data_IF_097244018835
#
_entry.id   IF_097244018835
#
_cell.length_a   1.000
_cell.length_b   1.000
_cell.length_c   1.000
_cell.angle_alpha   90.00
_cell.angle_beta   90.00
_cell.angle_gamma   90.00
#
_symmetry.space_group_name_H-M   'P 1'
#
loop_
_entity.id
_entity.type
_entity.pdbx_description
1 polymer ?
#
# COMPACT_ATOMS: atom_id res chain seq x y z
N UNK A 1 29.72 -43.62 79.09
CA UNK A 1 28.99 -43.40 77.64
C UNK A 1 27.59 -42.89 77.53
N UNK A 2 27.64 -41.91 77.31
CA UNK A 2 26.73 -41.37 77.39
C UNK A 2 25.26 -41.91 76.32
N UNK A 3 24.40 -42.42 77.11
CA UNK A 3 22.86 -42.72 76.56
C UNK A 3 21.94 -41.53 75.89
N UNK A 4 21.82 -41.94 74.61
CA UNK A 4 21.34 -40.71 73.78
C UNK A 4 19.60 -40.87 74.16
N UNK A 5 19.31 -39.69 74.50
CA UNK A 5 17.93 -39.29 75.30
C UNK A 5 16.76 -39.64 73.80
N UNK A 6 16.70 -40.51 73.71
CA UNK A 6 15.37 -40.66 72.84
C UNK A 6 14.14 -39.33 73.32
N UNK A 7 14.37 -38.64 72.30
CA UNK A 7 13.23 -37.17 72.33
C UNK A 7 12.20 -37.80 72.00
N UNK A 8 11.27 -37.80 73.05
CA UNK A 8 9.52 -38.26 72.99
C UNK A 8 8.90 -37.76 71.60
N UNK A 9 8.69 -38.48 70.39
CA UNK A 9 7.41 -38.08 69.60
C UNK A 9 6.34 -37.53 70.05
N UNK A 10 6.45 -35.88 70.12
CA UNK A 10 5.25 -35.63 70.74
C UNK A 10 4.19 -35.50 69.19
N UNK A 11 3.35 -36.55 69.52
CA UNK A 11 2.10 -36.11 68.29
C UNK A 11 1.56 -35.10 68.54
N UNK A 12 0.94 -34.82 67.17
CA UNK A 12 0.66 -33.38 66.65
C UNK A 12 -1.21 -33.04 67.91
N UNK A 13 -1.31 -31.96 68.71
CA UNK A 13 -2.36 -32.11 68.99
C UNK A 13 -3.80 -31.36 67.60
N UNK A 14 -4.77 -31.85 68.23
CA UNK A 14 -5.77 -31.47 66.97
C UNK A 14 -5.94 -29.83 66.92
N UNK A 15 -5.56 -28.94 67.51
CA UNK A 15 -5.57 -27.82 67.46
C UNK A 15 -4.01 -27.25 65.98
N UNK A 16 -3.23 -27.95 66.42
CA UNK A 16 -2.09 -27.72 65.38
C UNK A 16 -2.47 -28.62 63.90
N UNK A 17 -3.23 -29.38 64.04
CA UNK A 17 -3.52 -29.63 62.87
C UNK A 17 -4.38 -29.27 62.36
N UNK A 18 -5.78 -28.28 62.99
CA UNK A 18 -6.72 -27.71 62.52
C UNK A 18 -5.96 -26.07 62.07
N UNK A 19 -5.09 -25.76 62.61
CA UNK A 19 -4.27 -24.27 62.27
C UNK A 19 -3.50 -24.75 61.43
N UNK A 20 -2.64 -26.12 60.70
CA UNK A 20 -1.94 -26.43 59.66
C UNK A 20 -2.65 -26.23 58.68
N UNK A 21 -4.51 -26.73 58.73
CA UNK A 21 -4.90 -26.68 57.71
C UNK A 21 -5.59 -25.59 57.18
N UNK A 22 -5.97 -24.60 58.20
CA UNK A 22 -6.51 -23.49 58.05
C UNK A 22 -5.72 -22.73 56.80
N UNK A 23 -4.18 -22.89 57.26
CA UNK A 23 -2.92 -22.13 57.31
C UNK A 23 -2.86 -22.23 55.54
N UNK A 24 -2.47 -23.77 55.70
CA UNK A 24 -2.21 -24.50 53.96
C UNK A 24 -3.07 -24.19 53.23
N UNK A 25 -4.59 -24.03 53.60
CA UNK A 25 -6.26 -23.93 52.73
C UNK A 25 -5.75 -22.15 52.13
N UNK A 26 -5.46 -21.43 52.76
CA UNK A 26 -5.33 -19.71 52.70
C UNK A 26 -4.27 -19.91 51.88
N UNK A 27 -3.17 -20.55 51.94
CA UNK A 27 -2.05 -20.22 51.26
C UNK A 27 -1.75 -20.50 49.52
N UNK A 28 -2.89 -22.00 49.86
CA UNK A 28 -3.17 -22.55 48.38
C UNK A 28 -4.13 -22.06 47.69
N UNK A 29 -5.11 -21.26 48.41
CA UNK A 29 -6.11 -20.28 47.86
C UNK A 29 -5.51 -18.93 47.03
N UNK A 30 -4.10 -18.42 48.18
CA UNK A 30 -3.85 -17.68 47.15
C UNK A 30 -2.78 -17.53 46.20
N UNK A 31 -2.32 -18.47 46.39
CA UNK A 31 -1.27 -19.44 45.56
C UNK A 31 -2.22 -19.31 44.13
N UNK A 32 -3.86 -20.46 44.32
CA UNK A 32 -4.35 -20.61 42.93
C UNK A 32 -5.14 -19.55 42.49
N UNK A 33 -5.30 -18.17 43.17
CA UNK A 33 -5.27 -16.58 42.71
C UNK A 33 -4.83 -16.13 41.86
N UNK A 34 -3.32 -16.02 42.65
CA UNK A 34 -2.36 -15.89 41.22
C UNK A 34 -2.29 -16.59 40.50
N UNK A 35 -1.97 -17.87 40.22
CA UNK A 35 -2.29 -18.47 39.38
C UNK A 35 -3.16 -18.45 37.88
N UNK A 36 -4.26 -18.07 38.69
CA UNK A 36 -5.47 -17.48 37.54
C UNK A 36 -4.84 -16.18 37.15
N UNK A 37 -5.02 -15.15 38.01
CA UNK A 37 -4.38 -13.79 36.98
C UNK A 37 -3.22 -13.85 36.21
N UNK A 38 -2.39 -14.16 36.53
CA UNK A 38 -1.31 -14.66 35.49
C UNK A 38 -1.67 -15.05 34.23
N UNK A 39 -2.49 -16.49 34.79
CA UNK A 39 -2.90 -17.30 33.14
C UNK A 39 -3.34 -16.43 32.05
N UNK A 40 -4.80 -15.10 33.42
CA UNK A 40 -5.75 -14.45 32.30
C UNK A 40 -4.83 -13.12 31.44
N UNK A 41 -3.42 -12.93 32.30
CA UNK A 41 -2.78 -11.71 31.80
C UNK A 41 -1.93 -12.61 30.54
N UNK A 42 -1.74 -13.65 31.01
CA UNK A 42 -0.80 -14.18 29.77
C UNK A 42 -1.62 -14.54 28.49
N UNK A 43 -3.09 -15.07 28.63
CA UNK A 43 -3.84 -15.08 27.22
C UNK A 43 -4.69 -14.11 26.59
N UNK A 44 -4.79 -12.97 27.35
CA UNK A 44 -5.25 -11.42 27.24
C UNK A 44 -3.96 -10.80 26.39
N UNK A 45 -2.18 -10.91 26.57
CA UNK A 45 -1.59 -10.47 25.75
C UNK A 45 -1.34 -11.40 24.56
N UNK A 46 -1.82 -12.56 24.45
CA UNK A 46 -1.59 -13.22 23.82
C UNK A 46 -2.36 -12.76 22.44
N UNK A 47 -3.62 -12.87 22.49
CA UNK A 47 -4.97 -12.35 21.78
C UNK A 47 -4.58 -10.90 21.14
N UNK A 48 -4.15 -9.77 22.19
CA UNK A 48 -3.18 -8.57 21.32
C UNK A 48 -2.22 -8.83 21.11
N UNK A 49 -1.28 -9.53 21.20
CA UNK A 49 -0.24 -9.77 20.27
C UNK A 49 -0.27 -10.39 18.38
N UNK A 50 -1.21 -11.29 18.58
CA UNK A 50 -1.79 -11.53 16.83
C UNK A 50 -2.31 -10.03 16.27
N UNK A 51 -3.04 -9.43 16.89
CA UNK A 51 -3.35 -7.99 16.09
C UNK A 51 -2.27 -6.94 15.64
N UNK A 52 -1.43 -7.14 16.58
CA UNK A 52 -0.38 -6.05 16.83
C UNK A 52 0.41 -6.43 15.96
N UNK A 53 0.68 -7.75 15.56
CA UNK A 53 1.89 -8.12 14.51
C UNK A 53 1.39 -8.54 13.12
N UNK A 54 -0.01 -8.54 12.93
CA UNK A 54 -0.95 -8.36 11.78
C UNK A 54 -0.52 -6.27 11.40
N UNK A 55 -0.63 -5.50 12.02
CA UNK A 55 -0.79 -4.34 11.86
C UNK A 55 0.73 -3.88 11.50
N UNK A 56 1.66 -4.25 12.12
CA UNK A 56 2.83 -3.89 12.02
C UNK A 56 3.58 -4.56 10.89
N UNK A 57 3.29 -5.68 10.52
CA UNK A 57 3.38 -6.88 8.97
C UNK A 57 2.59 -5.32 7.88
N UNK A 58 1.49 -5.22 8.41
CA UNK A 58 0.94 -4.32 7.14
C UNK A 58 1.29 -2.60 7.13
N UNK A 59 1.39 -2.32 7.87
CA UNK A 59 2.08 -1.18 8.01
C UNK A 59 3.54 -1.03 7.71
N UNK A 60 4.77 -1.59 7.73
CA UNK A 60 5.93 -1.92 7.34
C UNK A 60 5.66 -2.47 5.78
N UNK A 61 5.41 -3.03 5.23
CA UNK A 61 4.77 -3.49 3.90
C UNK A 61 4.33 -2.11 3.32
N UNK A 62 3.23 -1.47 3.33
CA UNK A 62 2.64 -0.13 3.48
C UNK A 62 3.66 0.90 3.07
N UNK A 63 4.61 0.92 4.12
CA UNK A 63 5.67 2.15 3.83
C UNK A 63 7.19 1.61 2.59
N UNK A 64 7.11 0.52 2.81
CA UNK A 64 8.47 0.09 1.60
C UNK A 64 7.84 0.21 0.57
N UNK A 65 6.77 -0.16 -0.01
CA UNK A 65 6.39 -0.40 -0.98
C UNK A 65 5.78 0.91 -1.34
N UNK A 66 5.46 1.77 -0.55
CA UNK A 66 4.55 3.24 -1.07
C UNK A 66 5.72 4.30 -1.48
N UNK A 67 6.68 4.05 -1.23
CA UNK A 67 8.01 4.69 -1.39
C UNK A 67 8.30 4.43 -3.00
N UNK A 68 7.82 4.11 -3.30
CA UNK A 68 8.44 3.51 -4.82
C UNK A 68 6.94 4.12 -5.71
N UNK A 69 6.29 4.66 -4.98
CA UNK A 69 4.73 5.17 -5.79
C UNK A 69 5.43 6.38 -7.22
N UNK A 70 5.34 6.03 -8.30
CA UNK A 70 5.67 7.13 -9.16
C UNK A 70 7.14 7.37 -9.39
N UNK A 71 7.78 5.96 -8.81
CA UNK A 71 9.59 5.95 -9.62
C UNK A 71 9.54 5.57 -10.86
N UNK A 72 10.16 6.41 -11.81
CA UNK A 72 10.36 6.64 -13.06
C UNK A 72 9.19 6.16 -14.20
N UNK A 73 8.06 7.47 -13.59
CA UNK A 73 6.61 7.49 -14.27
C UNK A 73 6.59 9.02 -13.87
N UNK A 74 5.78 9.52 -15.29
CA UNK A 74 5.43 11.01 -15.00
C UNK A 74 4.23 10.87 -13.76
N UNK A 75 4.65 11.58 -13.07
CA UNK A 75 3.53 11.87 -12.28
C UNK A 75 1.85 11.93 -12.11
N UNK A 76 1.71 12.59 -13.22
CA UNK A 76 0.41 12.24 -13.69
C UNK A 76 -0.14 11.13 -13.45
N UNK A 77 0.81 9.85 -13.92
CA UNK A 77 -0.41 8.05 -14.05
C UNK A 77 0.42 7.76 -12.82
N UNK A 78 1.15 8.36 -11.97
CA UNK A 78 2.10 7.23 -10.74
C UNK A 78 0.69 7.00 -9.93
N UNK A 79 -0.74 7.93 -9.76
CA UNK A 79 -1.81 6.82 -9.15
C UNK A 79 -2.81 6.55 -10.21
N UNK A 80 -3.82 5.79 -9.60
CA UNK A 80 -4.68 5.33 -10.64
C UNK A 80 -5.80 5.80 -9.19
N UNK A 81 -7.24 6.41 -10.02
CA UNK A 81 -8.01 6.65 -9.23
C UNK A 81 -9.60 6.39 -9.94
N UNK A 82 -9.18 5.90 -10.93
CA UNK A 82 -10.21 4.70 -12.12
C UNK A 82 -11.41 3.92 -11.06
N UNK A 83 -12.26 3.67 -11.22
CA UNK A 83 -13.53 3.03 -10.19
C UNK A 83 -13.76 1.84 -11.07
N UNK A 84 -13.73 1.88 -12.07
CA UNK A 84 -13.85 0.87 -13.40
C UNK A 84 -13.21 -0.90 -12.68
N UNK A 85 -14.18 -1.32 -12.30
CA UNK A 85 -13.67 -3.12 -11.74
C UNK A 85 -13.85 -2.68 -10.24
N UNK A 86 -14.36 -1.79 -9.82
CA UNK A 86 -14.27 -1.64 -8.18
C UNK A 86 -15.50 -2.26 -8.09
N UNK A 87 -16.07 -2.49 -6.55
CA UNK A 87 -17.44 -3.11 -6.12
C UNK A 87 -17.98 -1.71 -5.85
N UNK A 88 -19.05 -1.43 -5.96
CA UNK A 88 -19.85 -0.50 -5.94
C UNK A 88 -19.21 0.56 -6.51
N UNK A 89 -18.27 0.62 -7.78
CA UNK A 89 -17.77 1.32 -8.54
C UNK A 89 -17.25 2.62 -7.72
N UNK A 90 -16.09 2.79 -6.52
CA UNK A 90 -16.03 3.45 -5.31
C UNK A 90 -14.44 3.25 -5.10
N UNK A 91 -13.53 4.01 -4.65
CA UNK A 91 -12.37 4.13 -4.43
C UNK A 91 -12.34 4.37 -2.90
N UNK A 92 -13.70 4.98 -2.34
CA UNK A 92 -13.23 5.59 -0.85
C UNK A 92 -14.34 4.81 -0.13
N UNK A 93 -14.17 4.17 1.22
CA UNK A 93 -15.53 3.96 2.15
C UNK A 93 -16.04 2.61 1.86
N UNK A 94 -15.34 1.97 0.84
CA UNK A 94 -16.82 0.50 0.54
C UNK A 94 -16.51 -0.13 1.67
N UNK A 95 -17.88 -0.58 1.92
CA UNK A 95 -18.11 -1.49 2.99
C UNK A 95 -18.67 -2.52 2.90
N UNK A 96 -18.39 -3.96 3.41
CA UNK A 96 -18.36 -5.25 2.83
C UNK A 96 -18.83 -6.08 4.10
N UNK A 97 -20.00 -6.95 4.39
CA UNK A 97 -20.54 -7.95 5.77
C UNK A 97 -19.89 -9.43 5.23
N UNK A 98 -19.31 -9.76 6.37
CA UNK A 98 -18.62 -10.95 6.10
C UNK A 98 -19.34 -11.92 7.43
N UNK A 99 -19.99 -13.14 6.23
CA UNK A 99 -20.62 -13.83 7.30
C UNK A 99 -19.79 -14.28 9.24
N UNK A 100 -20.38 -14.33 9.98
CA UNK A 100 -19.75 -14.66 10.93
C UNK A 100 -18.62 -14.25 11.77
N UNK A 101 -18.24 -12.99 11.00
CA UNK A 101 -17.06 -11.94 11.48
C UNK A 101 -17.53 -10.93 11.79
N UNK A 102 -18.45 -10.15 10.79
CA UNK A 102 -18.47 -8.99 10.67
C UNK A 102 -18.88 -7.97 9.39
N UNK A 103 -18.80 -6.31 9.96
CA UNK A 103 -18.54 -5.91 8.52
C UNK A 103 -17.02 -5.05 8.67
N UNK A 104 -16.41 -4.50 7.03
CA UNK A 104 -15.42 -4.26 7.08
C UNK A 104 -15.46 -3.06 5.76
N UNK A 105 -14.95 -2.10 6.54
CA UNK A 105 -14.49 -0.75 5.07
C UNK A 105 -13.22 -0.80 4.58
N UNK A 106 -13.29 -0.26 3.36
CA UNK A 106 -11.64 -0.24 2.67
C UNK A 106 -11.63 1.06 1.81
N UNK A 107 -10.50 1.22 1.71
CA UNK A 107 -10.74 2.45 0.53
C UNK A 107 -9.64 1.56 -0.66
N UNK A 108 -9.62 2.09 -1.89
CA UNK A 108 -8.48 1.28 -2.88
C UNK A 108 -7.56 2.25 -3.17
N UNK A 109 -6.23 1.74 -2.72
CA UNK A 109 -5.14 2.27 -3.01
C UNK A 109 -4.67 1.91 -4.10
N UNK A 110 -4.34 2.31 -5.36
CA UNK A 110 -3.77 1.73 -6.53
C UNK A 110 -2.55 3.00 -7.24
N UNK A 111 -1.67 2.19 -7.21
CA UNK A 111 -0.36 2.94 -7.80
C UNK A 111 0.49 2.26 -8.56
N UNK A 112 1.61 2.98 -9.59
CA UNK A 112 2.58 2.70 -10.03
C UNK A 112 3.74 2.82 -9.66
N UNK A 113 4.71 2.13 -10.56
CA UNK A 113 6.43 2.21 -10.16
C UNK A 113 7.03 1.64 -11.15
N UNK A 114 8.38 1.82 -11.90
CA UNK A 114 8.87 1.12 -12.33
C UNK A 114 9.89 0.23 -12.47
N UNK A 115 10.44 -0.94 -12.65
CA UNK A 115 10.73 -1.95 -12.05
C UNK A 115 12.36 -0.94 -12.19
N UNK A 116 13.36 -0.97 -11.02
CA UNK A 116 14.06 -0.37 -11.11
C UNK A 116 15.43 -1.26 -12.27
N UNK A 117 15.02 -2.82 -12.26
CA UNK A 117 16.10 -3.70 -12.74
C UNK A 117 15.64 -3.91 -14.02
N UNK A 118 14.56 -3.64 -14.68
CA UNK A 118 14.43 -3.93 -15.88
C UNK A 118 14.32 -2.91 -16.72
N UNK A 119 15.10 -3.02 -17.55
CA UNK A 119 15.52 -1.98 -18.49
C UNK A 119 15.76 -2.94 -19.82
N UNK A 120 15.56 -2.57 -21.21
CA UNK A 120 15.31 -2.78 -22.76
C UNK A 120 15.43 -2.30 -23.63
N UNK A 121 16.40 -2.26 -24.85
CA UNK A 121 15.73 -1.54 -25.98
C UNK A 121 14.61 -2.61 -27.20
N UNK A 122 14.06 -1.73 -27.75
CA UNK A 122 12.45 -2.51 -28.38
C UNK A 122 12.18 -1.11 -29.33
N UNK A 123 11.44 -1.60 -30.33
CA UNK A 123 10.71 -0.72 -31.02
C UNK A 123 9.33 -1.20 -30.75
N UNK A 124 8.21 -0.51 -31.10
CA UNK A 124 6.78 -0.21 -30.99
C UNK A 124 6.15 0.04 -32.47
N UNK A 125 5.45 -0.95 -33.25
CA UNK A 125 4.73 -0.20 -34.50
C UNK A 125 3.32 0.45 -33.99
N UNK A 126 3.86 1.57 -33.49
CA UNK A 126 3.52 2.68 -33.69
C UNK A 126 1.48 3.45 -34.57
N UNK A 127 1.60 2.31 -35.92
CA UNK A 127 0.53 2.53 -36.58
C UNK A 127 -0.19 1.69 -36.30
N UNK A 128 -1.65 2.08 -36.48
CA UNK A 128 -2.93 1.26 -36.51
C UNK A 128 -3.41 1.23 -34.99
N UNK A 129 -4.37 0.57 -34.99
CA UNK A 129 -5.12 0.40 -34.06
C UNK A 129 -4.28 -0.98 -32.66
N UNK A 130 -4.68 -0.62 -31.90
CA UNK A 130 -4.30 -1.91 -31.01
C UNK A 130 -4.76 -2.96 -31.14
N UNK A 131 -3.90 -4.33 -31.41
CA UNK A 131 -2.86 -4.19 -30.46
C UNK A 131 -1.41 -3.60 -31.39
N UNK A 132 -0.76 -3.21 -30.25
CA UNK A 132 0.66 -2.87 -30.61
C UNK A 132 1.64 -3.82 -30.54
N UNK A 133 2.52 -4.72 -31.46
CA UNK A 133 3.52 -5.19 -31.64
C UNK A 133 5.07 -4.77 -31.18
N UNK A 134 5.75 -4.85 -29.86
CA UNK A 134 6.46 -4.40 -29.17
C UNK A 134 7.46 -5.68 -29.44
N UNK A 135 8.93 -5.59 -30.15
CA UNK A 135 10.18 -6.29 -30.73
C UNK A 135 10.98 -5.69 -30.31
N UNK A 136 11.57 -6.36 -28.73
CA UNK A 136 13.14 -6.35 -28.76
C UNK A 136 13.93 -6.04 -29.78
N UNK A 137 14.74 -5.51 -29.55
CA UNK A 137 16.16 -5.58 -30.16
C UNK A 137 16.87 -7.68 -30.13
N UNK A 138 17.59 -7.34 -31.74
CA UNK A 138 17.97 -8.47 -31.33
C UNK A 138 18.71 -9.76 -30.72
N UNK A 139 19.67 -8.71 -30.38
CA UNK A 139 20.37 -9.63 -28.76
C UNK A 139 20.17 -9.30 -27.62
N UNK A 140 18.52 -8.95 -27.40
CA UNK A 140 18.00 -9.09 -26.18
C UNK A 140 16.72 -9.62 -26.21
N UNK A 141 16.21 -10.22 -25.05
CA UNK A 141 14.91 -11.27 -24.80
C UNK A 141 14.45 -9.87 -23.42
N UNK A 142 13.28 -10.30 -23.50
CA UNK A 142 12.92 -9.97 -21.95
C UNK A 142 13.51 -10.75 -20.48
N UNK A 143 13.74 -11.94 -20.47
CA UNK A 143 14.92 -12.31 -19.64
C UNK A 143 14.27 -12.92 -18.18
N UNK A 144 12.89 -12.56 -18.28
CA UNK A 144 11.87 -13.34 -17.42
C UNK A 144 10.59 -13.19 -17.62
N UNK A 145 9.93 -14.44 -17.48
CA UNK A 145 8.45 -14.16 -17.92
C UNK A 145 7.36 -13.50 -17.46
N UNK A 146 6.55 -12.77 -18.47
CA UNK A 146 5.96 -11.49 -18.10
C UNK A 146 4.33 -12.40 -18.84
N UNK A 147 3.38 -11.82 -17.67
CA UNK A 147 1.94 -12.43 -17.55
C UNK A 147 1.22 -11.38 -18.41
N UNK A 148 0.26 -12.02 -18.94
CA UNK A 148 -0.84 -10.99 -19.65
C UNK A 148 -1.43 -10.61 -18.55
N UNK A 149 -1.93 -8.42 -18.80
CA UNK A 149 -2.43 -7.82 -17.66
C UNK A 149 -1.12 -6.90 -17.70
N UNK A 150 0.27 -7.38 -17.14
CA UNK A 150 1.56 -6.50 -16.81
C UNK A 150 1.69 -5.62 -17.59
N UNK A 151 1.86 -4.34 -16.85
CA UNK A 151 2.19 -3.21 -18.03
C UNK A 151 4.00 -2.88 -18.27
N UNK A 152 4.01 -2.37 -19.10
CA UNK A 152 5.05 -2.24 -19.79
C UNK A 152 5.55 -0.33 -20.39
N UNK A 153 6.55 -0.08 -20.37
CA UNK A 153 6.61 1.32 -20.83
C UNK A 153 7.86 1.48 -22.04
N UNK A 154 7.11 2.19 -22.83
CA UNK A 154 7.76 2.25 -23.94
C UNK A 154 8.29 3.56 -23.99
N UNK A 155 9.51 3.82 -23.48
CA UNK A 155 9.78 5.72 -23.77
C UNK A 155 10.84 5.79 -24.65
N UNK A 156 10.46 6.86 -25.28
CA UNK A 156 11.72 7.41 -26.58
C UNK A 156 12.93 7.61 -26.06
N UNK A 157 13.62 7.70 -26.81
CA UNK A 157 14.96 8.04 -26.84
C UNK A 157 14.92 9.40 -26.11
N UNK A 158 15.46 10.11 -24.90
CA UNK A 158 15.11 11.51 -24.24
C UNK A 158 14.06 11.78 -23.65
N UNK A 159 13.49 10.22 -23.09
CA UNK A 159 12.33 10.41 -22.86
C UNK A 159 11.29 11.08 -22.06
N UNK A 160 11.10 12.13 -23.04
CA UNK A 160 9.69 13.31 -23.06
C UNK A 160 8.73 12.75 -23.46
N UNK A 161 8.17 11.89 -24.44
CA UNK A 161 7.07 11.04 -24.88
C UNK A 161 7.45 9.48 -24.57
N UNK A 162 6.47 8.91 -23.80
CA UNK A 162 6.74 7.43 -23.26
C UNK A 162 5.02 6.87 -23.96
N UNK A 163 4.74 5.77 -23.83
CA UNK A 163 3.49 4.95 -24.06
C UNK A 163 3.35 4.13 -22.95
N UNK A 164 2.42 3.60 -22.06
CA UNK A 164 1.94 2.73 -21.12
C UNK A 164 1.15 1.53 -21.93
N UNK A 165 1.86 0.74 -22.26
CA UNK A 165 0.74 -0.60 -22.75
C UNK A 165 0.61 -1.95 -21.79
N UNK A 166 -0.69 -2.63 -21.81
CA UNK A 166 -0.57 -3.64 -20.98
C UNK A 166 -0.13 -4.99 -21.98
N UNK A 167 0.61 -6.04 -21.67
CA UNK A 167 0.49 -7.13 -22.14
C UNK A 167 -0.98 -7.61 -22.23
N UNK A 168 -1.07 -8.32 -24.00
CA UNK A 168 -2.69 -9.24 -24.15
C UNK A 168 -2.54 -10.61 -23.97
N UNK A 169 -0.84 -11.15 -23.92
CA UNK A 169 -0.96 -12.28 -23.76
C UNK A 169 0.33 -12.70 -22.57
N UNK A 170 0.55 -13.82 -22.41
CA UNK A 170 1.85 -14.31 -21.69
C UNK A 170 3.19 -14.32 -22.86
N UNK A 171 4.18 -13.71 -21.99
CA UNK A 171 5.53 -13.33 -22.63
C UNK A 171 6.53 -14.61 -22.73
N UNK A 172 7.03 -15.74 -22.94
CA UNK A 172 8.24 -16.12 -22.21
C UNK A 172 9.50 -15.38 -21.91
N UNK A 173 10.33 -15.83 -21.29
CA UNK A 173 11.63 -15.10 -20.48
C UNK A 173 12.28 -14.76 -21.39
N UNK A 174 12.67 -16.13 -22.50
CA UNK A 174 13.41 -16.18 -23.85
C UNK A 174 12.85 -15.41 -24.88
N UNK A 175 11.41 -14.76 -24.97
CA UNK A 175 10.67 -14.13 -25.79
C UNK A 175 11.48 -12.92 -26.26
N UNK A 176 11.20 -12.35 -27.38
CA UNK A 176 11.42 -11.37 -28.29
C UNK A 176 10.55 -10.22 -28.64
N UNK A 177 9.43 -10.63 -28.69
CA UNK A 177 8.03 -9.86 -29.30
C UNK A 177 6.83 -10.07 -27.73
N UNK A 178 6.35 -8.64 -27.80
CA UNK A 178 5.01 -9.24 -26.81
C UNK A 178 4.22 -8.24 -28.01
N UNK A 179 2.72 -8.30 -27.48
CA UNK A 179 1.33 -7.69 -27.93
C UNK A 179 0.73 -6.69 -27.10
N UNK A 180 0.83 -5.63 -26.65
CA UNK A 180 0.28 -4.49 -26.01
C UNK A 180 -0.84 -3.68 -26.13
N UNK A 181 -1.84 -3.56 -25.62
CA UNK A 181 -3.04 -2.36 -25.67
C UNK A 181 -2.53 -1.44 -24.78
N UNK A 182 -3.27 -0.53 -25.07
CA UNK A 182 -3.38 1.00 -23.99
C UNK A 182 -3.53 0.45 -22.72
N UNK A 183 -2.90 1.15 -22.00
CA UNK A 183 -2.61 0.79 -20.39
C UNK A 183 -3.88 1.92 -19.82
N UNK A 184 -3.38 2.87 -20.60
CA UNK A 184 -4.39 4.61 -19.90
C UNK A 184 -5.47 5.08 -20.81
N UNK A 185 -6.53 5.40 -20.07
CA UNK A 185 -7.37 6.33 -20.49
C UNK A 185 -6.95 7.35 -21.51
N UNK A 186 -7.62 7.49 -22.49
CA UNK A 186 -7.62 8.09 -23.73
C UNK A 186 -7.50 9.90 -23.08
N UNK A 187 -6.80 10.50 -23.46
CA UNK A 187 -6.18 11.96 -23.31
C UNK A 187 -5.44 12.20 -22.06
N UNK A 188 -4.89 10.97 -21.49
CA UNK A 188 -3.56 11.28 -19.99
C UNK A 188 -2.43 10.76 -21.40
N UNK A 189 -1.46 11.32 -20.30
CA UNK A 189 -0.12 11.18 -21.64
C UNK A 189 0.36 9.99 -21.20
N UNK A 190 0.64 9.53 -22.33
CA UNK A 190 1.13 8.54 -22.67
C UNK A 190 -0.23 7.13 -23.32
N UNK A 191 -1.14 7.49 -23.56
CA UNK A 191 -2.42 6.72 -23.89
C UNK A 191 -2.26 5.83 -25.53
N UNK A 192 -1.22 6.94 -26.25
CA UNK A 192 -1.00 6.83 -27.77
C UNK A 192 0.48 6.41 -27.62
N UNK A 193 0.87 5.67 -28.88
CA UNK A 193 2.40 5.40 -29.42
C UNK A 193 2.58 6.28 -30.11
N UNK A 194 4.05 7.42 -29.67
CA UNK A 194 4.66 8.52 -30.40
C UNK A 194 5.21 7.65 -31.66
N UNK A 195 5.77 8.33 -32.79
CA UNK A 195 6.61 7.92 -34.27
C UNK A 195 7.62 7.42 -33.66
N UNK A 196 8.66 8.11 -32.76
CA UNK A 196 9.65 8.03 -31.93
C UNK A 196 9.93 6.54 -32.03
N UNK A 197 8.79 5.95 -31.55
CA UNK A 197 8.80 4.45 -31.06
C UNK A 197 9.08 3.05 -32.06
N UNK A 198 8.72 3.69 -33.16
CA UNK A 198 9.29 2.88 -34.41
C UNK A 198 10.70 3.21 -34.99
N UNK A 199 11.32 4.16 -34.06
CA UNK A 199 12.28 4.37 -35.25
C UNK A 199 13.69 3.44 -34.76
N UNK A 200 14.01 2.94 -35.84
CA UNK A 200 15.49 2.00 -35.95
C UNK A 200 16.60 2.68 -35.43
N UNK A 201 17.10 3.63 -35.74
CA UNK A 201 18.02 4.46 -35.67
C UNK A 201 18.14 5.09 -34.11
N UNK A 202 17.29 4.92 -33.81
CA UNK A 202 17.64 5.49 -31.89
C UNK A 202 16.38 4.52 -31.40
N UNK A 203 16.83 3.36 -31.05
CA UNK A 203 16.20 2.37 -30.52
C UNK A 203 15.44 2.99 -28.96
N UNK A 204 13.80 2.76 -28.77
CA UNK A 204 13.65 3.21 -27.46
C UNK A 204 13.63 2.21 -26.48
N UNK A 205 13.34 2.75 -24.84
CA UNK A 205 13.63 2.41 -24.08
C UNK A 205 12.42 1.12 -23.31
N UNK A 206 12.47 0.00 -23.40
CA UNK A 206 11.65 -0.91 -22.77
C UNK A 206 11.50 -0.81 -21.14
N UNK A 207 10.46 -0.74 -20.94
CA UNK A 207 10.67 -0.89 -19.04
C UNK A 207 9.55 -1.50 -18.53
N UNK A 208 9.78 -2.36 -17.37
CA UNK A 208 8.31 -2.80 -16.71
C UNK A 208 7.75 -2.17 -15.69
N UNK A 209 6.31 -1.71 -15.56
CA UNK A 209 6.45 -1.05 -14.70
C UNK A 209 5.01 -2.14 -13.95
N UNK A 210 5.68 -1.87 -12.46
CA UNK A 210 4.94 -2.38 -11.46
C UNK A 210 3.31 -1.78 -10.99
N UNK A 211 2.15 -2.40 -11.80
CA UNK A 211 1.01 -2.09 -10.71
C UNK A 211 0.65 -2.58 -9.23
N UNK A 212 0.34 -1.70 -8.35
CA UNK A 212 0.17 -2.43 -7.18
C UNK A 212 -1.82 -1.85 -6.60
N UNK A 213 -2.38 -2.17 -6.02
CA UNK A 213 -3.49 -2.09 -5.50
C UNK A 213 -4.28 -2.62 -4.45
N UNK A 214 -4.11 -2.20 -3.60
CA UNK A 214 -4.46 -2.25 -2.23
C UNK A 214 -5.64 -2.01 -1.41
N UNK A 215 -6.27 -2.97 -0.61
CA UNK A 215 -7.38 -3.07 -0.58
C UNK A 215 -7.86 -4.50 0.25
N UNK A 216 -8.50 -4.04 1.22
CA UNK A 216 -9.22 -5.51 2.24
C UNK A 216 -10.79 -5.89 1.37
N UNK A 217 -10.08 -7.48 1.18
CA UNK A 217 -11.27 -8.19 0.69
C UNK A 217 -11.55 -9.62 0.94
N UNK A 218 -12.48 -10.15 1.57
CA UNK A 218 -13.30 -11.52 1.90
C UNK A 218 -12.36 -12.48 1.57
N UNK A 219 -11.38 -13.34 2.03
CA UNK A 219 -10.89 -14.42 1.36
C UNK A 219 -11.35 -15.44 2.55
N UNK A 220 -12.30 -16.45 2.92
CA UNK A 220 -12.01 -17.93 3.53
C UNK A 220 -13.14 -17.38 4.84
N UNK A 221 -14.03 -16.40 4.49
CA UNK A 221 -14.96 -15.89 5.89
C UNK A 221 -14.16 -15.19 6.43
N UNK A 222 -13.12 -14.23 6.25
CA UNK A 222 -12.23 -13.59 7.08
C UNK A 222 -11.75 -12.10 5.78
N UNK A 223 -11.53 -11.23 6.57
CA UNK A 223 -11.31 -10.27 6.00
C UNK A 223 -9.72 -9.81 5.23
N UNK A 224 -9.15 -9.73 4.35
CA UNK A 224 -7.71 -9.50 4.47
C UNK A 224 -7.20 -7.89 3.76
N UNK A 225 -6.61 -7.73 4.33
CA UNK A 225 -5.78 -6.19 3.34
C UNK A 225 -4.82 -7.52 2.28
N UNK A 226 -5.45 -6.74 1.00
CA UNK A 226 -4.09 -7.40 0.11
C UNK A 226 -3.76 -6.40 -0.71
N UNK A 227 -2.82 -7.31 -2.19
CA UNK A 227 -2.05 -6.48 -2.77
C UNK A 227 -2.56 -7.15 -3.96
N UNK A 228 -3.39 -6.68 -5.01
CA UNK A 228 -3.21 -6.99 -6.32
C UNK A 228 -1.96 -6.52 -7.07
N UNK A 229 -1.31 -7.31 -8.18
CA UNK A 229 -0.51 -7.48 -9.39
C UNK A 229 -1.14 -7.01 -10.46
N UNK A 230 -1.74 -5.55 -10.97
CA UNK A 230 -2.02 -5.52 -12.08
C UNK A 230 -3.28 -5.23 -11.91
N UNK A 231 -4.20 -4.65 -12.75
CA UNK A 231 -5.68 -4.19 -12.16
C UNK A 231 -6.69 -4.86 -12.83
N UNK A 232 -6.42 -6.02 -13.41
CA UNK A 232 -7.69 -7.00 -13.61
C UNK A 232 -8.20 -7.56 -12.61
N UNK A 233 -9.59 -8.34 -12.31
CA UNK A 233 -10.25 -8.96 -11.71
C UNK A 233 -9.59 -10.04 -10.66
N UNK A 234 -8.99 -10.79 -11.76
CA UNK A 234 -8.95 -11.64 -11.45
C UNK A 234 -6.67 -11.75 -11.22
N UNK A 235 -6.27 -10.81 -11.23
CA UNK A 235 -4.80 -10.32 -10.64
C UNK A 235 -4.35 -11.09 -10.17
N UNK A 236 -3.00 -11.29 -9.86
CA UNK A 236 -2.79 -12.39 -8.73
C UNK A 236 -2.59 -11.40 -7.77
N UNK A 237 -2.48 -11.67 -6.78
CA UNK A 237 -2.52 -11.50 -4.63
C UNK A 237 -1.91 -11.43 -3.78
N UNK A 238 -1.27 -10.82 -2.82
CA UNK A 238 -0.61 -11.34 -1.92
C UNK A 238 -1.42 -10.62 -0.63
N UNK A 239 -1.85 -11.98 0.52
CA UNK A 239 -1.93 -11.00 1.67
C UNK A 239 -1.35 -10.91 2.38
N UNK A 240 -1.40 -9.13 2.92
CA UNK A 240 -0.37 -8.42 3.51
C UNK A 240 -0.71 -9.00 5.17
N UNK A 241 -2.39 -8.50 5.66
CA UNK A 241 -2.57 -8.89 6.90
C UNK A 241 -3.81 -9.10 7.07
N UNK A 242 -4.16 -10.22 8.03
CA UNK A 242 -5.64 -10.59 8.59
C UNK A 242 -6.50 -9.74 9.18
N UNK A 243 -7.65 -9.98 9.21
CA UNK A 243 -8.78 -9.54 10.38
C UNK A 243 -8.46 -8.17 10.35
N UNK A 244 -8.40 -7.49 8.69
CA UNK A 244 -8.62 -6.15 8.77
C UNK A 244 -10.05 -5.69 8.61
N UNK A 245 -10.21 -4.69 9.88
CA UNK A 245 -11.59 -4.55 9.84
C UNK A 245 -11.71 -2.80 9.09
N UNK A 246 -10.73 -1.99 8.98
CA UNK A 246 -10.69 -1.00 8.04
C UNK A 246 -9.50 -0.60 7.34
N UNK A 247 -9.53 -0.07 6.28
CA UNK A 247 -8.43 0.44 5.88
C UNK A 247 -8.53 1.83 5.05
N UNK A 248 -7.80 2.76 5.37
CA UNK A 248 -8.20 4.23 4.91
C UNK A 248 -6.98 4.80 4.58
N UNK A 249 -7.40 5.37 3.44
CA UNK A 249 -6.42 6.30 2.52
C UNK A 249 -6.51 7.95 2.86
N UNK A 250 -5.66 8.53 2.93
CA UNK A 250 -5.41 10.06 2.68
C UNK A 250 -4.43 10.64 1.73
N UNK A 251 -4.77 11.48 1.10
CA UNK A 251 -3.69 11.82 0.09
C UNK A 251 -3.20 13.66 0.24
N UNK A 252 -2.38 13.87 0.95
CA UNK A 252 -1.62 15.24 1.27
C UNK A 252 -0.83 15.89 0.02
N UNK A 253 -1.92 16.75 -0.46
CA UNK A 253 -1.79 17.78 -1.79
C UNK A 253 -0.48 18.60 -1.73
N UNK A 254 0.29 19.05 -2.65
CA UNK A 254 1.29 20.20 -2.54
C UNK A 254 0.66 21.82 -2.30
N UNK A 255 1.16 22.09 -1.17
CA UNK A 255 0.97 23.55 -0.82
C UNK A 255 1.62 24.16 -1.60
N UNK A 256 1.18 25.38 -1.38
CA UNK A 256 2.01 26.74 -2.35
C UNK A 256 3.00 27.47 -0.87
N UNK A 257 4.40 27.60 -0.70
CA UNK A 257 4.80 28.30 0.35
C UNK A 257 4.36 29.52 0.34
N UNK A 258 4.53 30.00 1.65
CA UNK A 258 3.49 30.97 2.13
C UNK A 258 4.53 32.36 1.02
N UNK A 259 5.49 32.62 0.42
CA UNK A 259 6.27 33.45 0.18
C UNK A 259 5.91 33.37 -1.46
N UNK A 260 5.11 32.52 -2.36
CA UNK A 260 4.59 31.84 -3.36
C UNK A 260 4.28 33.69 -4.20
N UNK A 261 5.37 33.84 -5.39
CA UNK A 261 4.63 34.81 -5.76
C UNK A 261 3.12 35.22 -6.28
N UNK A 262 3.02 33.69 -6.92
CA UNK A 262 1.41 33.40 -7.93
C UNK A 262 0.42 33.11 -6.57
N UNK A 263 0.57 32.19 -5.83
CA UNK A 263 -0.35 31.41 -5.35
C UNK A 263 -0.57 31.46 -3.90
N UNK A 264 0.90 32.81 -3.03
CA UNK A 264 0.32 32.66 -1.76
C UNK A 264 -1.28 32.92 -1.34
N UNK A 265 -2.03 32.16 -0.58
CA UNK A 265 -3.06 32.88 -0.29
C UNK A 265 -4.24 31.67 -1.12
N UNK A 266 -3.56 30.95 -2.47
CA UNK A 266 -4.77 29.74 -3.05
C UNK A 266 -5.68 29.14 -2.07
N UNK A 267 -6.75 28.75 -1.95
CA UNK A 267 -7.57 28.15 -0.77
C UNK A 267 -7.22 26.94 -0.79
N UNK A 268 -7.32 25.95 -0.27
CA UNK A 268 -7.13 24.79 -0.53
C UNK A 268 -8.06 23.55 -1.21
N UNK A 269 -7.52 22.75 -2.05
CA UNK A 269 -8.48 22.19 -3.11
C UNK A 269 -9.57 21.40 -2.41
N UNK A 270 -9.82 20.85 -1.26
CA UNK A 270 -10.39 20.00 -0.32
C UNK A 270 -11.90 21.21 -0.09
N UNK A 271 -12.21 22.28 -0.45
CA UNK A 271 -12.95 23.56 -0.27
C UNK A 271 -13.63 23.45 1.39
N UNK A 272 -13.16 22.47 2.01
CA UNK A 272 -13.80 22.45 3.07
C UNK A 272 -13.22 24.04 4.07
N UNK A 273 -14.87 24.36 3.75
CA UNK A 273 -14.88 25.97 4.50
C UNK A 273 -15.05 25.58 6.20
N UNK A 274 -14.09 25.71 7.06
CA UNK A 274 -14.22 25.25 8.29
C UNK A 274 -13.43 25.04 9.37
N UNK A 275 -12.81 24.11 8.77
CA UNK A 275 -11.72 23.28 9.69
C UNK A 275 -10.14 23.93 9.31
N UNK A 276 -10.06 24.78 8.88
CA UNK A 276 -8.80 25.14 8.97
C UNK A 276 -7.68 24.63 7.65
N UNK A 277 -7.86 24.76 6.56
CA UNK A 277 -6.72 24.86 5.16
C UNK A 277 -6.29 23.45 5.20
N UNK A 278 -6.69 22.07 4.85
CA UNK A 278 -6.25 20.61 5.06
C UNK A 278 -6.19 20.70 3.30
N UNK A 279 -4.62 21.00 3.18
CA UNK A 279 -3.95 20.36 1.98
C UNK A 279 -3.92 18.62 1.69
N UNK A 280 -5.09 18.34 2.33
CA UNK A 280 -5.49 16.72 2.20
C UNK A 280 -6.69 16.37 2.34
N UNK A 281 -6.81 15.18 1.29
CA UNK A 281 -8.11 14.50 0.31
C UNK A 281 -8.04 13.87 0.98
N UNK A 282 -9.28 13.33 1.36
CA UNK A 282 -10.01 11.62 1.72
C UNK A 282 -9.66 11.70 3.31
N UNK A 283 -9.16 12.76 4.02
CA UNK A 283 -9.64 12.89 5.23
C UNK A 283 -10.90 13.16 6.05
N UNK A 284 -11.45 13.70 5.30
CA UNK A 284 -12.74 14.25 5.83
C UNK A 284 -14.23 13.77 5.61
N UNK A 285 -15.43 13.97 6.08
CA UNK A 285 -16.38 13.31 5.34
C UNK A 285 -16.80 13.71 4.06
N UNK A 286 -16.27 15.05 3.98
CA UNK A 286 -16.56 15.91 2.18
C UNK A 286 -15.94 15.06 1.70
N UNK A 287 -16.11 14.15 0.92
CA UNK A 287 -15.43 13.22 0.09
C UNK A 287 -14.57 13.83 -1.80
N UNK A 288 -14.06 14.50 -1.16
CA UNK A 288 -12.83 14.88 -2.26
C UNK A 288 -11.74 13.82 -2.46
N UNK A 289 -11.52 13.04 -3.34
CA UNK A 289 -10.14 12.16 -3.62
C UNK A 289 -9.77 12.93 -4.86
N UNK A 290 -8.16 13.09 -5.14
CA UNK A 290 -7.77 13.33 -5.86
C UNK A 290 -8.75 13.22 -7.94
N UNK A 291 -8.91 13.75 -8.41
CA UNK A 291 -9.28 13.83 -9.93
C UNK A 291 -8.73 13.93 -11.12
N UNK A 292 -9.06 13.23 -12.02
CA UNK A 292 -8.59 13.41 -13.17
C UNK A 292 -9.93 14.39 -13.94
N UNK A 293 -9.54 15.72 -14.17
CA UNK A 293 -10.63 16.20 -14.58
C UNK A 293 -9.96 17.23 -15.86
N UNK A 294 -10.66 17.45 -16.95
CA UNK A 294 -9.78 19.02 -18.09
C UNK A 294 -10.01 20.29 -17.02
N UNK A 295 -10.69 20.47 -15.91
CA UNK A 295 -10.63 21.56 -14.93
C UNK A 295 -9.86 21.37 -13.95
N UNK A 296 -9.12 20.30 -14.16
CA UNK A 296 -7.71 20.15 -12.84
C UNK A 296 -6.67 19.18 -14.01
N UNK A 297 -5.93 19.66 -14.92
CA UNK A 297 -5.09 19.65 -15.66
C UNK A 297 -3.81 19.11 -14.83
N UNK A 298 -3.04 18.51 -15.23
CA UNK A 298 -1.78 17.89 -14.54
C UNK A 298 -0.76 18.91 -14.74
N UNK A 299 0.16 18.78 -14.19
CA UNK A 299 1.58 19.48 -14.28
C UNK A 299 2.48 18.91 -15.00
N UNK A 300 2.67 19.47 -16.07
CA UNK A 300 4.00 18.71 -17.10
C UNK A 300 5.34 19.41 -16.37
N UNK A 301 6.28 17.98 -16.94
CA UNK A 301 7.56 18.36 -16.97
C UNK A 301 8.03 20.06 -16.61
N UNK A 302 7.65 20.56 -17.64
CA UNK A 302 8.16 21.85 -18.17
C UNK A 302 7.64 23.26 -17.19
N UNK A 303 6.32 22.63 -16.02
CA UNK A 303 5.80 23.40 -15.40
C UNK A 303 6.56 23.77 -14.29
N UNK A 304 6.87 25.62 -14.25
CA UNK A 304 7.46 25.89 -13.00
C UNK A 304 7.19 25.44 -11.73
N UNK A 305 8.18 25.83 -10.98
CA UNK A 305 7.43 25.13 -9.35
C UNK A 305 6.35 25.88 -8.59
N UNK A 306 6.76 27.21 -8.83
CA UNK A 306 5.52 28.06 -8.43
C UNK A 306 4.23 28.36 -9.56
N UNK A 307 3.82 27.30 -9.67
CA UNK A 307 2.64 27.10 -11.14
C UNK A 307 1.25 26.84 -10.25
N UNK A 308 0.33 27.98 -10.58
CA UNK A 308 -1.12 27.11 -9.74
C UNK A 308 -1.26 25.63 -10.31
N UNK A 309 -0.70 25.86 -11.64
CA UNK A 309 -1.22 23.77 -11.78
C UNK A 309 -0.13 22.95 -10.99
N UNK A 310 0.71 23.60 -10.06
CA UNK A 310 1.22 22.76 -8.75
C UNK A 310 0.36 22.47 -7.42
N UNK A 311 -0.80 23.10 -7.24
CA UNK A 311 -1.46 23.45 -6.28
C UNK A 311 -2.47 23.15 -6.51
N UNK A 312 -3.44 22.15 -7.50
CA UNK A 312 -4.74 21.82 -7.68
C UNK A 312 -4.86 19.89 -7.36
N UNK A 313 -6.13 19.60 -7.43
CA UNK A 313 -6.44 17.90 -7.11
C UNK A 313 -6.22 17.01 -7.96
N UNK A 314 -4.48 17.71 -8.62
CA UNK A 314 -4.70 16.40 -9.81
C UNK A 314 -3.76 15.70 -9.18
N UNK A 315 -4.21 14.02 -9.43
CA UNK A 315 -2.82 13.14 -8.65
C UNK A 315 -1.73 13.12 -8.79
N UNK A 316 -1.22 14.12 -9.75
CA UNK A 316 0.24 14.37 -10.15
C UNK A 316 0.90 15.73 -8.70
N UNK A 317 0.29 15.89 -8.06
CA UNK A 317 0.33 17.16 -7.04
C UNK A 317 0.09 15.95 -5.66
N UNK A 318 0.03 14.66 -5.16
CA UNK A 318 0.17 14.15 -4.66
C UNK A 318 1.51 14.32 -3.69
N UNK A 319 1.76 14.45 -2.56
CA UNK A 319 3.44 14.53 -1.85
C UNK A 319 3.55 13.56 -1.25
N UNK A 320 2.20 13.54 -0.02
CA UNK A 320 2.31 12.08 1.27
C UNK A 320 1.12 11.63 0.93
N UNK A 321 1.09 9.89 1.19
CA UNK A 321 -0.36 9.21 1.54
C UNK A 321 -0.23 9.08 2.49
N UNK A 322 -1.12 9.07 3.39
CA UNK A 322 -1.50 8.95 5.21
C UNK A 322 -2.22 7.12 4.34
N UNK A 323 -1.56 6.47 5.30
CA UNK A 323 -2.72 5.34 5.35
C UNK A 323 -3.25 4.55 6.94
N UNK A 324 -4.06 4.30 7.09
CA UNK A 324 -4.62 3.79 8.23
C UNK A 324 -5.31 2.44 8.10
N UNK A 325 -4.97 1.41 9.09
CA UNK A 325 -5.80 0.14 9.44
C UNK A 325 -5.96 -0.01 10.45
N UNK A 326 -7.60 -0.51 10.90
CA UNK A 326 -7.62 -1.14 12.12
C UNK A 326 -7.56 -2.80 11.95
N UNK A 327 -7.18 -3.61 13.11
CA UNK A 327 -6.62 -4.50 13.04
C UNK A 327 -7.24 -5.32 14.23
N UNK A 328 -8.25 -6.57 14.22
CA UNK A 328 -8.91 -6.85 14.96
C UNK A 328 -8.65 -7.91 15.66
N UNK A 329 -8.32 -8.96 16.80
CA UNK A 329 -7.64 -10.00 17.07
C UNK A 329 -8.66 -11.08 16.52
N UNK A 330 -8.57 -12.31 16.75
CA UNK A 330 -9.40 -13.01 16.05
C UNK A 330 -10.11 -13.71 17.04
N UNK A 331 -9.80 -13.90 18.42
CA UNK A 331 -10.34 -14.30 19.27
C UNK A 331 -10.66 -13.32 20.23
N UNK A 332 -12.01 -13.52 20.75
CA UNK A 332 -12.57 -12.18 22.13
C UNK A 332 -11.47 -12.39 23.15
N UNK A 333 -11.32 -10.74 23.53
CA UNK A 333 -10.46 -10.80 24.90
C UNK A 333 -11.15 -11.71 26.39
N UNK A 334 -10.42 -12.48 26.56
CA UNK A 334 -10.68 -13.53 27.95
C UNK A 334 -11.37 -12.75 29.20
N UNK A 335 -10.90 -11.23 29.25
CA UNK A 335 -11.21 -10.47 29.81
C UNK A 335 -12.81 -9.84 30.14
N UNK A 336 -13.51 -10.20 28.69
CA UNK A 336 -14.78 -9.88 28.68
C UNK A 336 -14.73 -7.83 28.27
N UNK A 337 -13.55 -7.44 28.10
CA UNK A 337 -13.92 -6.03 28.08
C UNK A 337 -14.03 -5.62 26.65
N UNK A 338 -14.89 -4.68 26.70
CA UNK A 338 -15.21 -4.11 25.25
C UNK A 338 -14.49 -3.49 24.83
N UNK A 339 -14.66 -3.55 23.30
CA UNK A 339 -13.53 -2.77 22.70
C UNK A 339 -13.60 -1.81 21.23
N UNK A 340 -14.25 -1.09 20.75
CA UNK A 340 -14.18 -0.57 19.48
C UNK A 340 -13.22 0.03 19.12
N UNK A 341 -12.88 0.13 17.50
CA UNK A 341 -11.93 1.04 17.12
C UNK A 341 -12.28 2.47 16.82
N UNK A 342 -11.33 3.01 16.43
CA UNK A 342 -11.65 4.58 16.30
C UNK A 342 -11.63 4.91 14.81
N UNK A 343 -12.43 5.87 14.75
CA UNK A 343 -12.31 6.83 13.44
C UNK A 343 -10.97 7.11 13.17
N UNK A 344 -11.17 6.47 11.79
CA UNK A 344 -9.78 6.26 10.83
C UNK A 344 -9.59 7.08 9.63
N UNK A 345 -9.46 8.43 9.62
CA UNK A 345 -9.63 9.53 8.51
C UNK A 345 -11.10 10.02 8.40
N UNK A 346 -11.84 9.44 6.94
CA UNK A 346 -13.20 9.89 6.78
C UNK A 346 -14.04 8.88 7.29
N UNK A 347 -13.46 7.66 7.61
CA UNK A 347 -14.28 6.61 7.99
C UNK A 347 -14.81 6.51 9.89
N UNK A 348 -15.95 5.99 9.72
CA UNK A 348 -16.61 6.22 10.71
C UNK A 348 -16.11 4.45 11.05
N UNK A 349 -16.06 4.05 12.95
CA UNK A 349 -16.03 2.32 13.08
C UNK A 349 -17.13 1.53 12.20
N UNK A 350 -17.17 0.63 11.27
CA UNK A 350 -18.15 -0.15 11.17
C UNK A 350 -18.69 -1.01 12.21
N UNK A 351 -17.86 -1.83 12.92
CA UNK A 351 -18.47 -2.58 14.06
C UNK A 351 -18.84 -1.92 15.30
N UNK A 352 -19.67 -2.11 16.47
CA UNK A 352 -20.16 -1.95 17.77
C UNK A 352 -19.33 -2.33 18.61
N UNK A 353 -19.00 -1.60 19.71
CA UNK A 353 -18.11 -1.96 20.96
C UNK A 353 -18.67 -3.75 20.82
N UNK A 354 -17.46 -4.33 20.90
CA UNK A 354 -17.52 -6.10 21.34
C UNK A 354 -16.60 -6.30 21.69
N UNK A 355 -16.23 -7.80 22.42
CA UNK A 355 -15.29 -8.07 23.48
C UNK A 355 -13.85 -8.49 22.67
N UNK A 356 -13.44 -8.27 21.00
CA UNK A 356 -12.23 -8.44 20.40
C UNK A 356 -11.45 -7.19 20.66
N UNK A 357 -10.18 -7.61 20.95
CA UNK A 357 -8.82 -6.48 20.67
C UNK A 357 -8.73 -5.56 19.31
N UNK A 358 -8.99 -4.45 19.05
CA UNK A 358 -8.82 -3.94 17.90
C UNK A 358 -7.64 -2.88 17.92
N UNK A 359 -6.83 -3.07 17.22
CA UNK A 359 -5.45 -1.84 17.34
C UNK A 359 -5.62 -1.08 15.67
N UNK A 360 -5.45 -0.04 15.88
CA UNK A 360 -5.81 0.95 14.91
C UNK A 360 -3.76 1.55 14.43
N UNK A 361 -3.20 2.00 13.76
CA UNK A 361 -2.16 2.45 13.66
C UNK A 361 -2.58 3.45 11.93
N UNK A 362 -2.04 4.47 12.29
CA UNK A 362 -1.65 5.32 11.13
C UNK A 362 -0.54 6.20 10.76
N UNK A 363 -0.10 6.17 9.80
CA UNK A 363 1.28 6.37 9.21
C UNK A 363 1.39 7.42 7.56
N UNK A 364 2.31 7.98 7.81
CA UNK A 364 2.00 8.84 6.54
C UNK A 364 3.64 9.28 5.98
N UNK A 365 3.77 8.65 4.42
CA UNK A 365 4.38 7.91 3.43
C UNK A 365 4.60 8.97 2.33
N UNK A 366 6.19 9.64 2.40
CA UNK A 366 5.97 11.20 2.02
C UNK A 366 6.52 10.50 0.23
N UNK A 367 6.18 10.81 -0.89
CA UNK A 367 6.21 10.08 -2.04
C UNK A 367 7.34 11.17 -2.84
N UNK A 368 8.12 10.95 -2.73
CA UNK A 368 9.43 12.00 -3.24
C UNK A 368 9.36 11.76 -5.24
N UNK A 369 9.15 10.84 -5.75
CA UNK A 369 8.83 10.99 -7.19
C UNK A 369 7.75 11.64 -7.60
N UNK A 370 7.05 12.00 -6.51
CA UNK A 370 5.89 12.98 -7.67
C UNK A 370 6.38 14.17 -7.64
N UNK A 371 7.52 14.39 -7.43
CA UNK A 371 8.16 16.16 -7.14
C UNK A 371 9.12 16.36 -8.50
N UNK A 372 9.38 14.92 -9.45
CA UNK A 372 9.97 14.83 -10.35
C UNK A 372 9.74 15.83 -11.94
N UNK A 373 10.78 16.34 -12.23
CA UNK A 373 10.97 17.39 -13.52
C UNK A 373 11.49 16.78 -14.52
N UNK A 374 11.93 15.92 -14.52
CA UNK A 374 12.44 15.22 -15.70
C UNK A 374 11.64 13.62 -15.72
N UNK A 375 12.01 12.96 -16.99
CA UNK A 375 11.55 11.74 -17.24
C UNK A 375 13.18 10.74 -16.87
N UNK A 376 13.19 10.25 -16.42
CA UNK A 376 14.78 9.47 -15.81
C UNK A 376 14.64 8.42 -16.65
N UNK A 377 15.24 7.93 -17.35
CA UNK A 377 16.13 6.63 -17.64
C UNK A 377 17.48 6.48 -17.60
N UNK A 378 17.99 5.81 -16.95
CA UNK A 378 19.39 5.58 -16.98
C UNK A 378 19.93 5.05 -18.25
N UNK A 379 21.08 5.28 -18.92
CA UNK A 379 21.68 4.86 -20.53
C UNK A 379 21.82 3.25 -20.59
N UNK A 380 21.73 2.44 -20.87
CA UNK A 380 21.92 1.27 -21.35
C UNK A 380 23.00 1.37 -22.00
N UNK A 381 24.23 0.22 -21.00
CA UNK A 381 25.52 0.43 -21.94
C UNK A 381 25.75 -0.26 -23.01
N UNK A 382 25.86 0.74 -24.10
CA UNK A 382 26.44 0.35 -25.55
C UNK A 382 27.84 -0.31 -25.52
N UNK A 383 27.06 -1.62 -26.02
CA UNK A 383 28.38 -2.68 -26.10
C UNK A 383 29.29 -1.89 -27.02
N UNK A 384 30.49 -1.65 -27.00
CA UNK A 384 32.01 -1.47 -27.61
C UNK A 384 32.53 0.11 -27.23
N UNK A 385 31.83 0.96 -26.61
CA UNK A 385 32.05 2.44 -26.54
C UNK A 385 32.73 2.42 -24.81
N UNK A 386 34.62 2.68 -25.44
CA UNK A 386 35.08 2.70 -24.07
C UNK A 386 35.21 4.07 -23.66
N UNK A 387 34.79 4.10 -22.57
CA UNK A 387 34.55 5.04 -21.63
C UNK A 387 33.33 5.32 -21.08
N UNK A 388 32.68 4.67 -21.10
CA UNK A 388 30.72 4.68 -20.34
C UNK A 388 30.89 3.73 -19.06
N UNK A 389 31.56 4.45 -18.25
CA UNK A 389 31.68 3.80 -16.98
C UNK A 389 30.56 3.90 -15.53
N UNK A 390 29.33 3.88 -16.35
CA UNK A 390 27.79 4.18 -15.72
C UNK A 390 26.73 3.49 -15.89
N UNK A 391 26.79 2.36 -15.42
CA UNK A 391 25.90 1.51 -14.75
C UNK A 391 26.61 0.19 -13.99
N UNK A 392 27.77 0.48 -13.22
CA UNK A 392 28.09 -0.75 -12.46
C UNK A 392 26.89 -0.97 -10.84
N UNK A 393 25.90 -1.62 -11.36
CA UNK A 393 24.74 -2.16 -10.40
C UNK A 393 23.70 -0.85 -9.83
N UNK A 394 22.72 -0.84 -9.96
CA UNK A 394 21.75 -0.16 -9.08
C UNK A 394 21.82 0.49 -7.75
N UNK A 395 22.01 1.57 -7.87
CA UNK A 395 21.96 2.50 -7.26
C UNK A 395 21.58 3.68 -7.13
#
# INVERSE_FOLDING_TARGET
MSTPRTHARRGFTLIELLVGITVSSVVLLAVAGTIIAVNNIFQNNTVSKTAVEGSRVGTDYLNRTLRYAGYGLDPAIAFDFDTAGLPGARKDNYTEEVEDWGTFVTDDLAFRYRDPMFLRHGQLNGAGAPPYQLTLDSAATFGQPLRQGQAVLVACPGGQDYFLGRLTADVPADGTTATLDTALAAGLPGDAPSACMSDAGRVPFVMLVHEKRLRVEEHGGRPYLVVKHGWADNADFDPIAADVESFQVSYQMNRPPANSACCAGLPAPDGAVGSGMAWVLGDEDSVVLPKYDADVPAPTYSTPYDAPLRYNMNPANIRSVGVGLTVRSVRQLPSGTKNQARKLFNAEPVNPEDTYFRTTVETSVRIPNMTSRAFFIPELRAAGVAGDLKNVWGG
#
